data_IF_239643749817
#
_entry.id   IF_239643749817
#
_cell.length_a   1.000
_cell.length_b   1.000
_cell.length_c   1.000
_cell.angle_alpha   90.00
_cell.angle_beta   90.00
_cell.angle_gamma   90.00
#
_symmetry.space_group_name_H-M   'P 1'
#
loop_
_entity.id
_entity.type
_entity.pdbx_description
1 polymer ?
#
# COMPACT_ATOMS: atom_id res chain seq x y z
N UNK A 1 -19.17 22.35 17.42
CA UNK A 1 -19.89 21.21 16.70
C UNK A 1 -21.21 21.17 15.91
N UNK A 2 -21.60 21.34 14.38
CA UNK A 2 -22.70 21.21 14.18
C UNK A 2 -23.75 20.34 14.07
N UNK A 3 -24.86 20.63 14.39
CA UNK A 3 -25.90 19.75 14.74
C UNK A 3 -27.40 19.69 14.02
N UNK A 4 -28.09 18.43 13.64
CA UNK A 4 -29.39 18.75 13.60
C UNK A 4 -30.31 19.09 13.93
N UNK A 5 -31.03 19.89 13.97
CA UNK A 5 -31.70 20.48 15.13
C UNK A 5 -33.35 20.13 14.93
N UNK A 6 -33.68 19.72 13.52
CA UNK A 6 -34.87 19.06 13.15
C UNK A 6 -34.81 18.42 12.30
N UNK A 7 -35.51 17.47 11.81
CA UNK A 7 -36.12 16.30 10.95
C UNK A 7 -37.54 16.26 10.53
N UNK A 8 -38.07 16.77 9.79
CA UNK A 8 -39.31 16.91 9.04
C UNK A 8 -38.99 15.89 7.94
N UNK A 9 -40.70 14.75 7.92
CA UNK A 9 -40.33 14.01 6.84
C UNK A 9 -41.44 14.60 5.90
N UNK A 10 -41.05 15.16 4.90
CA UNK A 10 -41.85 15.83 3.30
C UNK A 10 -42.44 14.62 2.67
N UNK A 11 -41.95 13.74 2.38
CA UNK A 11 -42.31 12.22 1.54
C UNK A 11 -41.84 11.27 1.72
N UNK A 12 -42.88 9.87 1.08
CA UNK A 12 -42.22 8.42 1.22
C UNK A 12 -43.20 7.16 1.84
N UNK A 13 -44.02 7.53 1.75
CA UNK A 13 -45.16 6.29 1.87
C UNK A 13 -45.00 5.47 0.74
N UNK A 14 -45.49 5.19 -0.90
CA UNK A 14 -45.24 4.29 -1.15
C UNK A 14 -44.00 4.08 -2.13
N UNK A 15 -43.76 2.64 -2.45
CA UNK A 15 -43.21 2.46 -3.34
C UNK A 15 -43.49 2.54 -5.01
N UNK A 16 -43.00 2.53 -6.00
CA UNK A 16 -42.93 2.01 -7.55
C UNK A 16 -42.66 0.45 -7.81
N UNK A 17 -43.27 -0.09 -8.25
CA UNK A 17 -43.00 -1.53 -8.49
C UNK A 17 -42.79 -1.63 -10.12
N UNK A 18 -41.72 -1.89 -10.67
CA UNK A 18 -40.75 -2.07 -11.80
C UNK A 18 -40.75 -3.85 -12.16
N UNK A 19 -41.46 -4.16 -12.75
CA UNK A 19 -41.13 -5.71 -13.58
C UNK A 19 -40.40 -5.77 -14.77
N UNK A 20 -39.36 -6.17 -14.90
CA UNK A 20 -38.41 -6.38 -16.18
C UNK A 20 -38.92 -7.11 -16.75
N UNK A 21 -38.56 -7.75 -18.46
CA UNK A 21 -38.69 -8.94 -19.02
C UNK A 21 -38.44 -10.38 -18.68
N UNK A 22 -37.85 -10.48 -17.84
CA UNK A 22 -36.85 -11.22 -16.97
C UNK A 22 -38.17 -11.71 -16.46
N UNK A 23 -39.09 -10.98 -15.87
CA UNK A 23 -39.91 -11.42 -14.27
C UNK A 23 -39.44 -10.98 -13.04
N UNK A 24 -38.19 -10.31 -13.32
CA UNK A 24 -37.97 -9.59 -11.89
C UNK A 24 -38.39 -8.32 -11.26
N UNK A 25 -38.65 -8.49 -9.90
CA UNK A 25 -39.64 -7.61 -9.22
C UNK A 25 -39.18 -6.36 -8.44
N UNK A 26 -38.52 -5.06 -9.34
CA UNK A 26 -37.98 -4.49 -8.75
C UNK A 26 -38.71 -3.39 -7.74
N UNK A 27 -38.92 -3.00 -6.15
CA UNK A 27 -39.37 -1.61 -6.09
C UNK A 27 -38.38 -0.52 -5.52
N UNK A 28 -38.64 0.53 -6.05
CA UNK A 28 -38.25 1.49 -6.02
C UNK A 28 -38.71 2.53 -4.75
N UNK A 29 -38.18 3.28 -3.88
CA UNK A 29 -38.50 4.55 -2.72
C UNK A 29 -38.02 5.37 -3.14
N UNK A 30 -38.37 6.25 -2.84
CA UNK A 30 -37.94 7.83 -2.82
C UNK A 30 -38.71 8.53 -1.56
N UNK A 31 -37.37 8.89 -0.66
CA UNK A 31 -37.95 9.49 0.86
C UNK A 31 -37.34 10.83 0.74
N UNK A 32 -38.27 11.81 0.89
CA UNK A 32 -37.65 13.28 1.29
C UNK A 32 -37.64 13.68 2.51
N UNK A 33 -36.99 14.39 3.05
CA UNK A 33 -36.42 14.76 4.30
C UNK A 33 -36.16 15.94 4.23
N UNK A 34 -36.42 16.96 4.98
CA UNK A 34 -36.33 18.71 5.68
C UNK A 34 -35.60 18.49 6.71
N UNK A 35 -34.30 18.96 6.81
CA UNK A 35 -33.13 18.95 7.56
C UNK A 35 -32.92 20.25 7.76
N UNK A 36 -33.34 20.93 9.44
CA UNK A 36 -32.65 21.89 9.87
C UNK A 36 -31.23 21.94 10.78
N UNK A 37 -30.80 22.65 10.65
CA UNK A 37 -29.26 23.08 11.15
C UNK A 37 -28.98 24.13 11.72
N UNK A 38 -27.89 24.42 12.97
CA UNK A 38 -27.75 25.61 13.86
C UNK A 38 -26.37 25.68 13.00
N UNK A 39 -25.83 25.92 11.60
CA UNK A 39 -25.08 26.70 11.49
C UNK A 39 -25.03 26.75 9.94
N UNK A 40 -24.16 27.27 9.29
CA UNK A 40 -24.10 27.27 7.64
C UNK A 40 -23.02 26.28 6.79
N UNK A 41 -23.28 25.21 6.28
CA UNK A 41 -22.96 24.14 6.04
C UNK A 41 -23.02 23.81 4.66
N UNK A 42 -21.93 23.14 3.72
CA UNK A 42 -22.39 22.68 2.13
C UNK A 42 -23.57 21.73 2.54
N UNK A 43 -24.20 21.55 1.19
CA UNK A 43 -25.27 20.33 0.92
C UNK A 43 -24.53 18.90 1.43
N UNK A 44 -23.23 18.55 0.80
CA UNK A 44 -22.96 17.80 1.26
C UNK A 44 -22.39 17.27 2.77
N UNK A 45 -21.66 18.08 3.52
CA UNK A 45 -21.38 18.31 4.91
C UNK A 45 -22.87 17.99 5.50
N UNK A 46 -24.10 18.63 5.08
CA UNK A 46 -25.38 18.13 5.78
C UNK A 46 -25.60 16.64 5.75
N UNK A 47 -25.16 16.31 4.53
CA UNK A 47 -25.99 15.01 3.87
C UNK A 47 -25.24 13.77 4.95
N UNK A 48 -23.82 14.34 5.32
CA UNK A 48 -22.21 13.73 6.13
C UNK A 48 -23.20 13.25 7.74
N UNK A 49 -23.37 14.86 8.19
CA UNK A 49 -23.92 14.82 9.24
C UNK A 49 -25.29 14.22 9.65
N UNK A 50 -25.97 13.82 8.63
CA UNK A 50 -27.04 13.15 8.66
C UNK A 50 -26.63 11.53 9.00
N UNK A 51 -25.91 11.10 8.48
CA UNK A 51 -25.05 9.62 8.90
C UNK A 51 -25.75 8.48 7.61
N UNK A 52 -26.46 9.59 6.71
CA UNK A 52 -26.83 8.42 5.18
C UNK A 52 -25.48 8.34 4.38
N UNK A 53 -24.95 6.56 4.11
CA UNK A 53 -23.88 6.63 3.26
C UNK A 53 -24.62 5.78 1.81
N UNK A 54 -24.28 5.91 0.82
CA UNK A 54 -24.25 5.12 -0.13
C UNK A 54 -24.64 3.38 0.16
N UNK A 55 -25.66 2.75 -0.04
CA UNK A 55 -26.05 1.83 0.78
C UNK A 55 -26.90 1.22 1.79
N UNK A 56 -26.95 2.74 2.29
CA UNK A 56 -27.89 2.64 3.52
C UNK A 56 -29.12 1.89 3.21
N UNK A 57 -29.83 0.90 3.78
CA UNK A 57 -31.33 0.48 3.95
C UNK A 57 -32.18 0.87 4.02
N UNK A 58 -33.08 0.70 3.23
CA UNK A 58 -34.39 1.65 3.57
C UNK A 58 -34.90 1.15 4.93
N UNK A 59 -35.28 1.99 5.88
CA UNK A 59 -35.59 2.14 7.28
C UNK A 59 -37.37 0.98 7.58
N UNK A 60 -38.12 0.71 6.36
CA UNK A 60 -38.73 -0.21 6.47
C UNK A 60 -38.80 -1.56 5.27
N UNK A 61 -37.68 -1.81 4.34
CA UNK A 61 -37.35 -2.32 3.53
C UNK A 61 -36.29 -3.01 3.49
N UNK A 62 -35.28 -4.17 4.12
CA UNK A 62 -34.19 -4.46 4.68
C UNK A 62 -33.06 -4.27 3.01
N UNK A 63 -34.26 -5.04 1.88
CA UNK A 63 -33.97 -5.61 0.67
C UNK A 63 -33.40 -4.28 -0.30
N UNK A 64 -33.96 -2.99 -0.01
CA UNK A 64 -33.64 -1.81 -0.47
C UNK A 64 -33.16 -1.02 -0.01
N UNK A 65 -31.55 -0.91 -0.64
CA UNK A 65 -30.56 -0.06 -0.72
C UNK A 65 -30.34 1.55 -1.16
N UNK A 66 -29.97 2.06 -0.37
CA UNK A 66 -29.70 3.60 -1.07
C UNK A 66 -29.02 3.57 -2.03
N UNK A 67 -29.68 4.32 -3.31
CA UNK A 67 -29.20 4.35 -4.76
C UNK A 67 -28.73 5.65 -5.16
N UNK A 68 -29.31 6.54 -4.51
CA UNK A 68 -29.01 7.90 -5.23
C UNK A 68 -29.31 8.53 -4.03
N UNK A 69 -28.60 9.82 -3.08
CA UNK A 69 -28.27 10.90 -2.23
C UNK A 69 -27.94 11.82 -2.89
N UNK A 70 -28.91 13.44 -2.95
CA UNK A 70 -28.73 14.37 -3.32
C UNK A 70 -29.38 15.61 -2.00
N UNK A 71 -28.77 16.32 -1.55
CA UNK A 71 -28.42 17.53 -0.56
C UNK A 71 -29.14 18.57 -1.18
N UNK A 72 -29.91 19.40 -1.60
CA UNK A 72 -30.09 20.97 -1.63
C UNK A 72 -30.42 21.57 -0.97
N UNK A 73 -30.20 23.05 -0.76
CA UNK A 73 -30.17 24.06 0.19
C UNK A 73 -31.80 24.22 -0.39
N UNK A 74 -32.33 24.78 0.71
CA UNK A 74 -33.80 25.28 0.28
C UNK A 74 -34.00 26.63 1.37
N UNK A 75 -33.94 27.73 1.38
CA UNK A 75 -33.55 29.06 1.81
C UNK A 75 -35.18 29.17 2.06
N UNK A 76 -35.69 29.38 3.97
CA UNK A 76 -36.74 29.75 3.97
C UNK A 76 -36.70 30.90 4.77
N UNK A 77 -37.90 31.94 4.06
CA UNK A 77 -38.02 33.17 4.71
C UNK A 77 -37.91 33.19 6.51
N UNK A 78 -37.75 32.11 7.47
CA UNK A 78 -37.86 32.13 8.47
C UNK A 78 -36.47 31.55 9.00
N UNK A 79 -36.35 30.34 8.34
CA UNK A 79 -35.03 29.76 9.04
C UNK A 79 -33.85 29.36 8.00
N UNK A 80 -32.63 29.93 8.07
CA UNK A 80 -31.58 30.62 6.64
C UNK A 80 -30.56 29.31 6.92
N UNK A 81 -31.22 27.94 7.57
CA UNK A 81 -30.41 27.11 7.11
C UNK A 81 -31.24 25.73 7.18
N UNK A 82 -32.02 25.81 5.60
CA UNK A 82 -32.94 24.12 5.63
C UNK A 82 -32.38 24.11 4.33
N UNK A 83 -32.26 22.74 4.62
CA UNK A 83 -31.87 21.27 3.20
C UNK A 83 -32.78 20.51 3.16
N UNK A 84 -33.04 19.78 1.52
CA UNK A 84 -33.57 18.93 1.40
C UNK A 84 -32.72 17.70 0.84
N UNK A 85 -33.21 16.77 1.67
CA UNK A 85 -32.37 15.11 1.57
C UNK A 85 -33.47 14.75 1.08
N UNK A 86 -32.99 14.29 -0.47
CA UNK A 86 -33.44 13.15 -1.16
C UNK A 86 -32.43 11.75 -1.19
N UNK A 87 -33.23 11.11 -0.94
CA UNK A 87 -32.82 9.93 -1.20
C UNK A 87 -33.64 8.77 -1.56
N UNK A 88 -33.15 8.11 -2.65
CA UNK A 88 -34.07 7.30 -3.64
C UNK A 88 -33.27 5.71 -3.18
N UNK A 89 -33.68 4.74 -2.93
CA UNK A 89 -33.69 3.62 -2.85
C UNK A 89 -34.01 2.73 -3.96
N UNK A 90 -33.26 1.43 -3.76
CA UNK A 90 -34.23 0.20 -4.61
C UNK A 90 -33.67 -1.37 -4.35
N UNK A 91 -34.29 -1.84 -5.16
CA UNK A 91 -34.70 -3.67 -4.58
C UNK A 91 -33.61 -4.37 -5.70
N UNK A 92 -33.40 -3.40 -6.78
CA UNK A 92 -32.45 -3.69 -7.76
C UNK A 92 -31.01 -3.84 -7.86
N UNK A 93 -30.51 -4.77 -6.71
CA UNK A 93 -29.52 -5.66 -6.70
C UNK A 93 -28.53 -5.17 -8.67
N UNK A 94 -27.63 -4.60 -8.96
CA UNK A 94 -26.84 -4.32 -10.00
C UNK A 94 -26.84 -6.00 -9.97
N UNK A 95 -27.33 -6.68 -11.51
CA UNK A 95 -27.21 -8.35 -12.05
C UNK A 95 -25.72 -8.58 -11.18
N UNK A 96 -26.42 -10.03 -11.25
CA UNK A 96 -25.46 -11.00 -10.95
C UNK A 96 -24.55 -11.10 -12.01
N UNK A 97 -24.63 -10.17 -13.19
CA UNK A 97 -23.39 -10.33 -13.89
C UNK A 97 -22.24 -9.29 -13.72
N UNK A 98 -22.33 -8.32 -12.64
CA UNK A 98 -21.16 -8.12 -12.33
C UNK A 98 -20.52 -9.00 -11.31
N UNK A 99 -20.88 -10.31 -10.71
CA UNK A 99 -20.18 -11.25 -9.99
C UNK A 99 -18.92 -11.90 -11.09
N UNK A 100 -17.89 -11.71 -10.85
CA UNK A 100 -17.07 -12.83 -11.26
C UNK A 100 -17.69 -14.23 -11.19
N UNK A 101 -17.43 -14.61 -12.40
CA UNK A 101 -18.78 -16.13 -12.32
C UNK A 101 -17.52 -16.86 -11.15
N UNK A 102 -18.25 -18.02 -10.34
CA UNK A 102 -18.02 -18.52 -9.21
C UNK A 102 -16.75 -19.22 -10.20
N UNK A 103 -15.60 -19.29 -9.97
CA UNK A 103 -14.39 -20.31 -10.21
C UNK A 103 -14.63 -21.67 -9.58
N UNK A 104 -14.27 -22.31 -10.30
CA UNK A 104 -14.64 -24.13 -9.39
C UNK A 104 -13.25 -23.81 -8.42
N UNK A 105 -14.00 -24.26 -7.04
CA UNK A 105 -13.40 -24.39 -5.79
C UNK A 105 -13.58 -23.00 -4.73
N UNK A 106 -14.05 -22.05 -5.55
CA UNK A 106 -14.61 -21.21 -4.30
C UNK A 106 -16.16 -21.59 -3.39
N UNK A 107 -16.02 -21.18 -2.32
CA UNK A 107 -17.03 -21.37 -1.32
C UNK A 107 -18.18 -20.39 -1.63
N UNK A 108 -19.40 -20.91 -0.97
CA UNK A 108 -20.65 -19.64 -1.06
C UNK A 108 -20.31 -18.15 -0.05
N UNK A 109 -19.55 -18.65 0.58
CA UNK A 109 -19.10 -17.70 1.48
C UNK A 109 -17.43 -17.20 1.39
N UNK A 110 -17.26 -15.93 0.79
CA UNK A 110 -16.03 -15.60 0.40
C UNK A 110 -14.73 -15.39 1.50
N UNK A 111 -14.97 -15.46 2.58
CA UNK A 111 -14.35 -15.44 3.43
C UNK A 111 -13.37 -17.05 3.90
N UNK A 112 -14.29 -18.14 3.66
CA UNK A 112 -13.92 -19.21 3.70
C UNK A 112 -13.06 -19.61 2.22
N UNK A 113 -12.90 -19.17 1.47
CA UNK A 113 -12.30 -19.22 0.16
C UNK A 113 -10.63 -19.23 1.13
N UNK A 114 -9.77 -20.48 0.22
CA UNK A 114 -8.27 -20.71 0.69
C UNK A 114 -7.88 -19.23 0.10
N UNK A 115 -6.65 -19.00 0.82
CA UNK A 115 -5.88 -17.96 0.23
C UNK A 115 -4.91 -18.48 -1.47
N UNK A 116 -5.33 -17.43 -2.19
CA UNK A 116 -4.83 -17.43 -3.80
C UNK A 116 -3.21 -17.28 -3.29
N UNK A 117 -2.47 -18.06 -4.19
CA UNK A 117 -0.89 -17.90 -3.76
C UNK A 117 -0.28 -18.39 -5.18
N UNK A 118 0.95 -16.93 -5.73
CA UNK A 118 0.99 -17.10 -6.79
C UNK A 118 2.62 -16.42 -6.23
N UNK A 119 3.69 -17.67 -7.01
CA UNK A 119 5.04 -16.96 -7.19
C UNK A 119 5.34 -16.36 -8.30
N UNK A 120 5.85 -15.32 -8.68
CA UNK A 120 6.38 -14.73 -9.94
C UNK A 120 7.74 -14.06 -9.50
N UNK A 121 8.30 -14.51 -10.77
CA UNK A 121 10.10 -13.55 -11.05
C UNK A 121 9.91 -12.45 -11.91
N UNK A 122 10.02 -11.73 -11.37
CA UNK A 122 11.08 -10.49 -12.14
C UNK A 122 12.06 -10.22 -12.67
N UNK A 123 12.73 -9.87 -14.16
CA UNK A 123 14.39 -9.44 -14.59
C UNK A 123 14.50 -8.28 -13.97
N UNK A 124 15.36 -8.11 -13.40
CA UNK A 124 15.61 -6.85 -12.85
C UNK A 124 17.30 -6.19 -13.43
N UNK A 125 17.40 -5.38 -13.66
CA UNK A 125 19.06 -5.18 -14.25
C UNK A 125 19.98 -4.29 -12.79
N UNK A 126 20.84 -5.36 -12.40
CA UNK A 126 21.56 -4.48 -11.02
C UNK A 126 23.04 -4.41 -11.61
N UNK A 127 24.17 -3.46 -10.48
CA UNK A 127 25.02 -2.83 -11.41
C UNK A 127 25.76 -3.72 -10.59
N UNK A 128 27.10 -4.73 -10.68
CA UNK A 128 28.15 -5.71 -9.74
C UNK A 128 28.99 -5.27 -9.85
N UNK A 129 30.15 -5.19 -9.12
CA UNK A 129 31.35 -5.28 -9.38
C UNK A 129 32.16 -5.89 -9.55
N UNK A 130 31.72 -7.06 -8.99
CA UNK A 130 32.50 -8.80 -9.00
C UNK A 130 32.05 -9.48 -10.00
N UNK A 131 32.52 -10.17 -10.25
CA UNK A 131 31.70 -11.41 -10.59
C UNK A 131 31.85 -12.93 -9.81
N UNK A 132 30.90 -13.84 -10.48
CA UNK A 132 30.95 -15.06 -9.42
C UNK A 132 31.62 -15.66 -8.85
N UNK A 133 32.82 -15.48 -9.27
CA UNK A 133 34.13 -16.17 -8.42
C UNK A 133 34.64 -14.50 -7.70
N UNK A 134 33.86 -13.51 -7.55
CA UNK A 134 33.97 -12.52 -6.33
C UNK A 134 35.36 -11.35 -6.86
N UNK A 135 35.58 -11.89 -8.02
CA UNK A 135 36.71 -11.17 -8.84
C UNK A 135 36.70 -9.89 -8.86
N UNK A 136 37.09 -8.32 -8.84
CA UNK A 136 36.63 -7.11 -9.69
C UNK A 136 36.46 -7.28 -11.13
N UNK A 137 35.31 -6.84 -11.28
CA UNK A 137 35.72 -6.32 -13.33
C UNK A 137 37.13 -5.41 -13.24
N UNK A 138 37.49 -6.14 -14.44
CA UNK A 138 38.83 -5.23 -14.68
C UNK A 138 39.29 -5.29 -16.08
N UNK A 139 39.58 -4.10 -16.67
CA UNK A 139 40.17 -4.03 -17.94
C UNK A 139 41.16 -4.81 -18.33
N UNK A 140 41.44 -4.56 -19.59
CA UNK A 140 42.54 -5.10 -20.10
C UNK A 140 44.38 -4.93 -19.59
N UNK A 141 43.92 -3.53 -19.14
CA UNK A 141 45.05 -3.02 -18.06
C UNK A 141 45.30 -3.10 -16.62
N UNK A 142 44.20 -3.84 -16.31
CA UNK A 142 43.95 -4.60 -14.62
C UNK A 142 43.28 -3.22 -14.12
N UNK A 143 43.01 -2.62 -14.67
CA UNK A 143 42.40 -1.62 -13.83
C UNK A 143 41.02 -1.95 -13.60
N UNK A 144 40.21 -1.27 -12.43
CA UNK A 144 38.65 -1.42 -11.80
C UNK A 144 37.62 -1.01 -13.13
N UNK A 145 36.99 -1.52 -13.54
CA UNK A 145 35.87 -0.78 -14.51
C UNK A 145 34.98 -0.31 -13.69
N UNK A 146 35.05 0.86 -13.05
CA UNK A 146 33.94 2.26 -12.76
C UNK A 146 32.54 2.48 -13.15
N UNK A 147 32.48 1.68 -14.51
CA UNK A 147 30.88 1.72 -14.65
C UNK A 147 31.19 -0.41 -15.30
N UNK A 148 30.71 -0.94 -14.53
CA UNK A 148 30.59 -2.09 -15.10
C UNK A 148 29.19 -2.34 -15.52
N UNK A 149 28.64 -3.27 -17.07
CA UNK A 149 27.48 -3.22 -18.25
C UNK A 149 26.13 -3.70 -16.31
N UNK A 150 25.37 -3.49 -16.49
CA UNK A 150 24.55 -4.13 -15.99
C UNK A 150 23.79 -5.25 -16.35
N UNK A 151 23.89 -6.35 -15.14
CA UNK A 151 23.42 -7.78 -14.85
C UNK A 151 22.15 -7.82 -14.69
N UNK A 152 21.64 -9.15 -15.52
CA UNK A 152 20.01 -9.30 -15.15
C UNK A 152 20.28 -10.09 -13.96
N UNK A 153 19.24 -9.93 -13.16
CA UNK A 153 19.12 -10.27 -11.95
C UNK A 153 17.50 -10.58 -11.96
N UNK A 154 17.27 -12.19 -11.15
CA UNK A 154 15.67 -12.26 -10.82
C UNK A 154 15.32 -12.09 -9.50
N UNK A 155 14.40 -11.24 -9.06
CA UNK A 155 13.88 -11.27 -8.23
C UNK A 155 12.49 -12.03 -8.16
N UNK A 156 13.00 -12.96 -7.17
CA UNK A 156 11.44 -13.46 -6.63
C UNK A 156 10.58 -13.06 -5.67
N UNK A 157 9.02 -13.09 -6.12
CA UNK A 157 8.09 -12.39 -5.33
C UNK A 157 7.14 -13.43 -4.91
N UNK A 158 5.91 -13.40 -3.86
CA UNK A 158 5.17 -14.08 -3.94
C UNK A 158 4.16 -13.30 -3.13
N UNK A 159 2.85 -13.29 -4.40
CA UNK A 159 1.67 -12.93 -3.95
C UNK A 159 0.70 -13.81 -3.59
N UNK A 160 0.47 -12.74 -2.66
CA UNK A 160 -0.89 -14.00 -1.80
C UNK A 160 -1.71 -12.80 -1.88
N UNK A 161 -3.43 -13.57 -2.24
CA UNK A 161 -4.43 -12.22 -2.21
C UNK A 161 -5.40 -13.58 -1.16
N UNK A 162 -5.80 -12.60 -0.34
CA UNK A 162 -6.89 -12.87 0.61
C UNK A 162 -7.96 -12.52 0.93
N UNK A 163 -9.23 -12.92 0.91
CA UNK A 163 -10.59 -12.01 1.18
C UNK A 163 -10.65 -12.09 2.93
N UNK A 164 -10.94 -11.07 3.10
CA UNK A 164 -11.01 -10.10 4.75
C UNK A 164 -12.52 -9.97 4.69
N UNK A 165 -12.94 -9.97 5.98
CA UNK A 165 -14.32 -9.58 6.49
C UNK A 165 -14.31 -7.35 6.22
N UNK A 166 -13.01 -7.22 6.73
CA UNK A 166 -12.91 -5.56 6.83
C UNK A 166 -11.82 -5.36 6.25
N UNK A 167 -11.94 -3.66 6.20
CA UNK A 167 -10.00 -3.18 5.50
C UNK A 167 -9.73 -2.23 6.70
N UNK A 168 -8.84 -3.04 7.17
CA UNK A 168 -8.06 -2.03 7.99
C UNK A 168 -6.97 -1.02 7.64
N UNK A 169 -6.81 0.17 7.65
CA UNK A 169 -6.16 1.36 7.11
C UNK A 169 -4.94 1.29 8.16
N UNK A 170 -5.02 1.31 9.15
CA UNK A 170 -4.15 1.55 10.01
C UNK A 170 -2.72 0.22 10.34
N UNK A 171 -3.42 -0.86 9.85
CA UNK A 171 -2.72 -2.47 9.71
C UNK A 171 -2.36 -2.29 8.12
N UNK A 172 -2.83 -1.36 7.14
CA UNK A 172 -2.12 -1.47 5.64
C UNK A 172 -0.69 -0.37 5.45
N UNK A 173 -0.91 0.81 6.37
CA UNK A 173 0.05 1.66 6.87
C UNK A 173 1.18 0.81 7.72
N UNK A 174 0.68 0.14 8.71
CA UNK A 174 1.63 -0.39 9.69
C UNK A 174 2.75 -1.42 9.18
N UNK A 175 2.40 -2.37 8.09
CA UNK A 175 2.96 -3.33 7.21
C UNK A 175 3.50 -2.62 5.92
N UNK A 176 2.11 -1.99 5.03
CA UNK A 176 2.89 -0.99 3.88
C UNK A 176 4.31 -0.64 3.88
N UNK A 177 5.38 -1.23 2.58
CA UNK A 177 6.80 -0.86 2.51
C UNK A 177 7.55 -1.24 3.52
N UNK A 178 7.36 -2.05 4.49
CA UNK A 178 8.40 -2.81 5.76
C UNK A 178 8.93 -3.98 5.12
N UNK A 179 10.15 -4.09 6.15
CA UNK A 179 10.90 -5.19 5.92
C UNK A 179 10.34 -6.61 7.18
N UNK A 180 10.72 -7.43 7.07
CA UNK A 180 10.23 -8.57 8.01
C UNK A 180 11.16 -9.22 9.12
N UNK A 181 10.93 -8.36 10.42
CA UNK A 181 11.93 -8.67 11.61
C UNK A 181 12.16 -10.11 12.17
N UNK A 182 11.19 -10.76 11.44
CA UNK A 182 11.56 -12.38 12.22
C UNK A 182 11.93 -13.37 10.82
N UNK A 183 11.79 -14.18 10.75
CA UNK A 183 12.01 -15.54 9.77
C UNK A 183 10.78 -15.40 9.25
N UNK A 184 10.36 -15.74 8.07
CA UNK A 184 9.00 -15.51 6.90
C UNK A 184 9.30 -16.01 5.72
N UNK A 185 8.31 -17.08 5.50
CA UNK A 185 8.79 -17.42 4.36
C UNK A 185 10.03 -18.14 3.58
N UNK A 186 10.62 -18.59 4.54
CA UNK A 186 11.94 -19.17 4.97
C UNK A 186 12.84 -18.46 4.29
N UNK A 187 12.61 -16.71 4.66
CA UNK A 187 13.51 -15.60 4.57
C UNK A 187 13.79 -15.47 6.32
N UNK A 188 15.50 -14.83 5.74
CA UNK A 188 16.02 -14.40 7.60
C UNK A 188 15.76 -12.96 7.41
N UNK A 189 15.61 -12.60 8.64
CA UNK A 189 15.30 -11.06 9.03
C UNK A 189 15.83 -10.03 7.84
N UNK A 190 14.84 -9.04 7.67
CA UNK A 190 15.41 -7.93 6.11
C UNK A 190 15.53 -8.90 5.04
N UNK A 191 15.11 -9.89 4.51
CA UNK A 191 15.36 -10.23 3.58
C UNK A 191 14.08 -10.58 2.72
N UNK A 192 13.14 -9.74 3.44
CA UNK A 192 11.58 -9.97 2.66
C UNK A 192 11.58 -8.45 2.76
N UNK A 193 10.88 -8.06 1.64
CA UNK A 193 10.15 -6.69 1.41
C UNK A 193 8.29 -6.69 1.63
N UNK A 194 7.56 -6.30 1.97
CA UNK A 194 5.94 -6.16 1.81
C UNK A 194 5.98 -4.26 1.00
N UNK A 195 5.05 -4.73 -0.22
CA UNK A 195 4.79 -3.72 -0.61
C UNK A 195 4.10 -2.89 0.19
N UNK A 196 3.43 -1.67 -0.22
CA UNK A 196 2.13 -1.20 -0.03
C UNK A 196 0.75 -2.19 -0.48
N UNK A 197 -0.13 -2.23 0.46
CA UNK A 197 -1.18 -3.11 -0.38
C UNK A 197 -2.67 -2.25 -0.01
N UNK A 198 -3.68 -2.64 -0.48
CA UNK A 198 -4.59 -1.93 -0.39
C UNK A 198 -5.81 -2.81 -1.08
N UNK A 199 -7.11 -2.69 -0.48
CA UNK A 199 -8.43 -3.53 -1.22
C UNK A 199 -9.26 -2.84 -1.82
N UNK A 200 -9.99 -3.39 -2.28
CA UNK A 200 -11.45 -2.59 -3.08
C UNK A 200 -12.65 -3.50 -2.62
N UNK A 201 -13.62 -2.81 -1.91
CA UNK A 201 -15.01 -3.89 -1.60
C UNK A 201 -15.32 -4.37 -2.73
N UNK A 202 -15.46 -5.77 -2.38
CA UNK A 202 -15.93 -6.47 -3.33
C UNK A 202 -17.22 -7.23 -2.95
N UNK A 203 -18.03 -7.96 -3.64
CA UNK A 203 -19.22 -8.42 -3.12
C UNK A 203 -19.56 -10.26 -4.00
N UNK A 204 -20.17 -10.86 -3.34
CA UNK A 204 -20.18 -12.10 -4.12
C UNK A 204 -21.29 -12.82 -2.40
N UNK A 205 -22.12 -13.37 -2.96
CA UNK A 205 -23.73 -14.21 -2.72
C UNK A 205 -24.25 -12.86 -1.90
N UNK A 206 -24.24 -11.61 -1.99
CA UNK A 206 -24.83 -10.59 -1.03
C UNK A 206 -23.95 -10.50 0.06
N UNK A 207 -22.91 -11.03 0.28
CA UNK A 207 -21.97 -10.72 1.34
C UNK A 207 -20.86 -9.80 0.60
N UNK A 208 -20.67 -9.26 1.65
CA UNK A 208 -19.60 -7.93 1.86
C UNK A 208 -18.04 -8.46 2.24
N UNK A 209 -16.69 -8.27 1.04
CA UNK A 209 -15.69 -8.68 1.58
C UNK A 209 -14.62 -8.09 1.04
N UNK A 210 -12.98 -8.14 1.78
CA UNK A 210 -11.96 -7.23 1.03
C UNK A 210 -10.42 -8.30 0.59
N UNK A 211 -10.94 -8.02 -0.48
CA UNK A 211 -9.33 -9.35 -1.60
C UNK A 211 -8.42 -8.29 -0.89
N UNK A 212 -7.44 -8.23 -0.28
CA UNK A 212 -6.16 -8.40 0.28
C UNK A 212 -5.41 -8.95 -0.78
N UNK A 213 -4.46 -8.53 -1.69
CA UNK A 213 -3.08 -8.69 -2.33
C UNK A 213 -2.05 -8.21 -1.62
N UNK A 214 -1.29 -9.24 -1.10
CA UNK A 214 -0.17 -9.08 -0.01
C UNK A 214 1.16 -9.39 -1.71
N UNK A 215 2.13 -8.92 -1.39
CA UNK A 215 3.61 -8.70 -2.71
C UNK A 215 4.50 -9.03 -1.79
N UNK A 216 5.26 -9.80 -1.57
CA UNK A 216 6.24 -9.84 -0.88
C UNK A 216 7.44 -10.39 -2.06
N UNK A 217 8.56 -9.18 -1.92
CA UNK A 217 9.58 -9.55 -2.93
C UNK A 217 10.91 -9.82 -2.12
N UNK A 218 11.97 -10.98 -2.52
CA UNK A 218 12.46 -11.42 -1.74
C UNK A 218 14.29 -10.94 -2.23
N UNK A 219 15.06 -11.12 -1.02
CA UNK A 219 16.79 -10.33 -1.51
C UNK A 219 17.11 -10.81 -0.47
N UNK A 220 18.41 -11.36 -1.10
CA UNK A 220 19.27 -12.81 -0.63
C UNK A 220 19.70 -11.49 0.25
N UNK A 221 20.53 -10.44 -0.26
CA UNK A 221 21.67 -9.76 0.84
C UNK A 221 20.94 -8.14 1.72
N UNK A 222 19.68 -8.67 1.71
CA UNK A 222 18.64 -7.43 2.62
C UNK A 222 18.15 -6.61 1.98
N UNK A 223 17.36 -5.61 2.17
CA UNK A 223 16.49 -4.78 2.10
C UNK A 223 17.41 -3.49 2.49
N UNK A 224 17.68 -3.45 3.68
CA UNK A 224 18.75 -2.51 4.05
C UNK A 224 19.39 -1.83 3.08
N UNK A 225 19.70 -0.16 3.26
CA UNK A 225 20.81 0.04 2.26
C UNK A 225 21.94 -0.19 2.68
N UNK A 226 23.34 -0.24 1.26
CA UNK A 226 24.37 -0.43 2.05
C UNK A 226 25.56 0.73 1.47
N UNK A 227 26.26 0.89 2.42
CA UNK A 227 26.71 2.43 0.96
C UNK A 227 28.71 1.83 1.67
N UNK A 228 29.38 2.46 0.68
CA UNK A 228 30.55 2.45 1.00
C UNK A 228 30.86 3.15 2.11
N UNK A 229 31.97 3.06 3.41
CA UNK A 229 32.12 3.94 3.94
C UNK A 229 33.57 4.83 3.26
N UNK A 230 32.82 6.11 2.85
CA UNK A 230 34.08 6.57 1.87
C UNK A 230 33.75 8.65 2.41
N UNK A 231 34.72 8.55 2.20
CA UNK A 231 34.76 10.36 2.47
C UNK A 231 36.10 11.43 2.23
N UNK A 232 35.71 12.38 2.52
CA UNK A 232 37.54 13.66 1.94
C UNK A 232 37.66 13.69 3.45
N UNK A 233 37.67 13.07 4.74
CA UNK A 233 37.98 13.00 5.54
C UNK A 233 38.61 11.73 6.72
N UNK A 234 39.62 11.47 7.06
CA UNK A 234 40.09 10.44 7.89
C UNK A 234 40.18 10.37 9.48
N UNK A 235 40.14 9.67 10.19
CA UNK A 235 40.82 9.42 11.69
C UNK A 235 42.05 9.34 11.81
N UNK A 236 42.92 10.13 12.62
CA UNK A 236 44.35 10.03 12.41
C UNK A 236 44.21 10.26 14.34
N UNK A 237 44.78 9.49 15.01
CA UNK A 237 44.49 9.98 16.96
C UNK A 237 43.41 10.19 16.83
N UNK A 238 42.09 9.86 16.40
CA UNK A 238 40.90 10.31 17.39
C UNK A 238 40.47 11.55 16.66
N UNK A 239 41.42 12.53 15.89
CA UNK A 239 40.86 13.73 15.23
C UNK A 239 40.39 13.49 13.46
N UNK A 240 39.41 14.36 13.41
CA UNK A 240 39.10 14.53 11.69
C UNK A 240 40.11 15.03 10.90
N UNK A 241 41.13 14.54 10.46
CA UNK A 241 41.71 14.92 9.61
C UNK A 241 41.82 14.80 7.69
N UNK A 242 42.45 16.20 7.11
CA UNK A 242 41.64 15.61 5.59
C UNK A 242 42.52 15.17 4.68
N UNK A 243 42.48 14.11 4.08
CA UNK A 243 42.97 12.99 3.24
C UNK A 243 43.53 14.16 1.80
N UNK A 244 44.91 13.46 2.34
CA UNK A 244 45.65 14.36 1.15
C UNK A 244 46.30 13.39 -0.24
N UNK A 245 45.89 13.85 -1.58
CA UNK A 245 46.95 12.67 -2.29
C UNK A 245 48.06 12.68 -2.34
N UNK A 246 48.27 11.12 -2.60
CA UNK A 246 49.70 11.52 -1.87
C UNK A 246 51.10 11.64 -2.90
N UNK A 247 50.47 12.34 -3.65
CA UNK A 247 51.88 12.34 -5.56
C UNK A 247 51.64 13.97 -4.90
N UNK A 248 50.57 14.64 -5.12
CA UNK A 248 50.26 15.72 -5.20
C UNK A 248 49.97 16.62 -3.86
N UNK A 249 50.15 15.86 -2.63
CA UNK A 249 49.94 16.80 -1.68
C UNK A 249 48.74 17.89 -1.43
N UNK A 250 47.57 17.22 -2.16
CA UNK A 250 46.85 18.46 -2.25
C UNK A 250 45.27 17.76 -1.31
N UNK A 251 44.25 18.64 -1.02
CA UNK A 251 43.09 17.82 -0.62
C UNK A 251 42.47 17.02 -1.94
N UNK A 252 41.91 15.68 -1.37
CA UNK A 252 41.68 15.05 -2.53
C UNK A 252 40.20 15.42 -2.82
N UNK A 253 39.83 15.22 -4.59
CA UNK A 253 38.55 16.04 -4.86
C UNK A 253 37.34 15.07 -4.91
N UNK A 254 37.69 14.17 -4.65
CA UNK A 254 36.69 12.36 -4.52
C UNK A 254 36.59 11.73 -3.25
N UNK A 255 35.34 11.47 -2.65
CA UNK A 255 35.52 10.88 -1.24
C UNK A 255 36.11 9.25 -1.43
N UNK A 256 37.13 9.58 -0.33
CA UNK A 256 38.22 7.88 -0.49
C UNK A 256 37.52 6.94 0.40
N UNK A 257 37.10 5.78 0.03
CA UNK A 257 37.01 4.52 0.89
C UNK A 257 37.98 4.81 2.36
N UNK A 258 36.60 4.36 3.32
CA UNK A 258 37.55 3.96 4.54
C UNK A 258 37.64 3.18 5.58
N UNK A 259 38.53 2.45 6.02
CA UNK A 259 38.74 1.25 6.94
C UNK A 259 37.82 1.50 7.92
N UNK A 260 37.77 0.22 8.75
CA UNK A 260 36.91 -0.42 10.57
C UNK A 260 37.09 1.11 11.36
N UNK A 261 38.63 1.12 10.98
CA UNK A 261 39.23 2.38 11.72
C UNK A 261 38.69 3.64 11.82
N UNK A 262 37.82 3.79 10.60
CA UNK A 262 37.97 5.61 10.10
C UNK A 262 39.64 6.10 9.29
N UNK A 263 40.31 5.13 8.59
CA UNK A 263 41.80 5.51 8.25
C UNK A 263 41.15 5.19 6.71
N UNK A 264 41.83 6.62 5.57
CA UNK A 264 41.83 6.45 4.24
C UNK A 264 42.57 4.86 3.61
N UNK A 265 41.64 4.39 2.85
CA UNK A 265 42.35 2.97 2.61
C UNK A 265 42.78 3.54 0.81
N UNK A 266 44.65 3.03 1.11
CA UNK A 266 45.25 3.79 -0.25
C UNK A 266 44.85 2.68 -1.45
N UNK A 267 44.41 3.34 -2.96
CA UNK A 267 43.99 2.78 -3.31
C UNK A 267 44.24 1.19 -4.24
N UNK A 268 46.07 1.45 -3.68
CA UNK A 268 46.69 -0.15 -4.12
C UNK A 268 46.17 -0.87 -3.24
N UNK A 269 46.36 -1.36 -1.85
CA UNK A 269 45.52 -1.82 -1.05
C UNK A 269 44.72 -2.40 -1.55
N UNK A 270 43.46 -1.38 -1.66
CA UNK A 270 41.79 -1.53 -2.37
C UNK A 270 41.84 -2.64 -3.85
N UNK A 271 42.81 -2.08 -4.32
CA UNK A 271 42.74 -3.24 -5.64
C UNK A 271 43.48 -4.49 -5.21
N UNK A 272 44.33 -4.64 -4.47
CA UNK A 272 45.16 -6.01 -4.00
C UNK A 272 44.10 -6.75 -2.86
N UNK A 273 43.45 -6.14 -2.19
CA UNK A 273 42.12 -6.79 -1.38
C UNK A 273 40.90 -5.38 -1.25
N UNK A 274 40.00 -5.51 -2.17
CA UNK A 274 38.66 -5.13 -2.27
C UNK A 274 37.84 -5.16 -0.98
N UNK A 275 38.04 -5.92 -0.55
CA UNK A 275 37.39 -6.45 0.79
C UNK A 275 37.27 -5.56 2.43
N UNK A 276 38.86 -4.77 2.12
CA UNK A 276 39.14 -4.03 2.79
C UNK A 276 38.17 -2.57 3.10
N UNK A 277 36.91 -2.14 1.72
CA UNK A 277 35.93 -1.77 1.63
C UNK A 277 35.13 -2.48 3.13
N UNK A 278 34.67 -0.79 3.84
CA UNK A 278 33.58 -0.97 4.84
C UNK A 278 32.55 -0.58 4.20
N UNK A 279 31.47 -1.39 4.52
CA UNK A 279 30.15 -0.82 3.88
C UNK A 279 29.17 -0.98 5.29
N UNK A 280 28.82 0.61 5.45
CA UNK A 280 27.69 1.28 6.58
C UNK A 280 26.79 0.33 6.16
N UNK A 281 25.87 -0.13 6.59
CA UNK A 281 24.10 -0.46 6.47
C UNK A 281 23.33 0.76 7.21
N UNK A 282 22.31 1.42 6.29
CA UNK A 282 21.35 2.34 6.91
C UNK A 282 20.26 1.88 7.12
N UNK A 283 19.84 2.25 8.47
CA UNK A 283 18.18 1.54 8.61
C UNK A 283 17.07 2.46 8.23
N UNK A 284 17.03 2.13 7.01
CA UNK A 284 16.18 2.75 6.28
C UNK A 284 14.57 2.15 6.01
N UNK A 285 14.90 0.89 6.08
CA UNK A 285 12.96 0.31 6.24
C UNK A 285 12.91 0.40 7.58
N UNK A 286 11.70 0.24 7.63
CA UNK A 286 11.22 -0.12 9.17
C UNK A 286 10.71 -1.85 8.83
N UNK A 287 11.00 -2.12 10.46
CA UNK A 287 11.53 -4.01 10.55
C UNK A 287 9.85 -4.32 11.32
N UNK A 288 8.77 -5.18 10.55
CA UNK A 288 7.49 -5.75 11.28
C UNK A 288 7.59 -7.42 11.26
N UNK A 289 6.68 -7.47 12.31
CA UNK A 289 6.74 -9.18 12.44
C UNK A 289 5.59 -9.43 11.87
N UNK A 290 5.93 -9.68 10.42
CA UNK A 290 4.98 -10.67 9.89
C UNK A 290 4.14 -11.62 9.65
N UNK A 291 4.50 -12.30 11.18
CA UNK A 291 3.99 -13.53 11.26
C UNK A 291 2.24 -12.80 11.94
N UNK A 292 1.96 -11.35 12.50
CA UNK A 292 0.82 -10.54 12.76
C UNK A 292 -0.09 -10.63 11.29
N UNK A 293 0.55 -10.67 10.09
CA UNK A 293 -0.58 -10.93 8.87
C UNK A 293 -1.16 -11.99 8.96
N UNK A 294 -1.14 -13.11 9.58
CA UNK A 294 -1.29 -14.73 9.53
C UNK A 294 -1.36 -14.55 7.90
N UNK A 295 -0.35 -14.78 7.31
CA UNK A 295 -0.49 -15.55 6.31
C UNK A 295 0.40 -16.80 5.88
N UNK A 296 0.31 -17.69 7.06
CA UNK A 296 0.48 -18.77 7.26
C UNK A 296 0.40 -19.93 6.35
N UNK A 297 0.90 -20.54 5.50
CA UNK A 297 0.51 -21.91 5.00
C UNK A 297 0.77 -23.20 5.82
#
# INVERSE_FOLDING_TARGET
MASIVDVERLFGRGFDVTIDPSSKVTRNYKRKLRLRVDENLDPDQVANLYGVEQFYTHPRDPFAFLRKLSCTDVPDKIDPWVYELNLEYSTDQPDLQEQPPKEPGESDDPLLDPMEIEWQSEETQTIKFRDRDNRPFLNTAGDVIESPPPIPDSTLKLVVTRNEAYYDPARARFFGNTINQHAFYGCEPGQLRLHPFGSKQSRRNGRIYWPHTYIMEFKQDGWQPKQISAGYRELVDGQLTRIKDPETRNDVSEPIPLDADGRAIPAEDLKANPDLAVYIEFTGFRETDFAQLGLNL
#
